data_IF_498342901531
#
_entry.id   IF_498342901531
#
_cell.length_a   1.000
_cell.length_b   1.000
_cell.length_c   1.000
_cell.angle_alpha   90.00
_cell.angle_beta   90.00
_cell.angle_gamma   90.00
#
_symmetry.space_group_name_H-M   'P 1'
#
loop_
_entity.id
_entity.type
_entity.pdbx_description
1 polymer ?
#
# COMPACT_ATOMS: atom_id res chain seq x y z
N UNK A 1 -17.13 -23.59 -10.92
CA UNK A 1 -16.04 -23.71 -10.18
C UNK A 1 -15.39 -22.50 -9.98
N UNK A 2 -15.37 -22.10 -8.29
CA UNK A 2 -14.60 -21.56 -8.24
C UNK A 2 -13.57 -21.80 -7.80
N UNK A 3 -12.28 -20.39 -8.71
CA UNK A 3 -10.88 -20.48 -8.75
C UNK A 3 -10.82 -19.75 -7.39
N UNK A 4 -9.55 -20.05 -6.02
CA UNK A 4 -8.91 -18.92 -5.23
C UNK A 4 -7.57 -18.85 -5.75
N UNK A 5 -7.56 -17.76 -5.61
CA UNK A 5 -5.51 -16.84 -6.63
C UNK A 5 -5.15 -16.21 -5.43
N UNK A 6 -3.82 -16.27 -5.13
CA UNK A 6 -3.29 -15.24 -4.23
C UNK A 6 -2.82 -14.28 -5.24
N UNK A 7 -2.24 -12.97 -4.67
CA UNK A 7 -1.63 -12.26 -5.47
C UNK A 7 -0.73 -11.84 -4.57
N UNK A 8 1.36 -11.88 -4.65
CA UNK A 8 1.90 -10.87 -3.57
C UNK A 8 2.11 -9.96 -4.73
N UNK A 9 2.21 -8.51 -3.91
CA UNK A 9 2.91 -7.46 -4.84
C UNK A 9 3.75 -6.97 -3.83
N UNK A 10 5.14 -6.68 -4.29
CA UNK A 10 6.75 -5.93 -3.71
C UNK A 10 6.71 -4.88 -4.71
N UNK A 11 6.77 -3.45 -4.30
CA UNK A 11 7.42 -2.61 -4.47
C UNK A 11 8.81 -1.93 -3.57
N UNK A 12 9.99 -2.12 -4.01
CA UNK A 12 10.68 -1.61 -3.02
C UNK A 12 11.81 -0.65 -4.04
N UNK A 13 12.00 0.53 -3.39
CA UNK A 13 12.98 1.32 -3.84
C UNK A 13 13.82 1.32 -2.90
N UNK A 14 15.04 1.53 -3.18
CA UNK A 14 16.77 2.04 -2.21
C UNK A 14 17.01 3.28 -2.78
N UNK A 15 17.44 4.09 -1.93
CA UNK A 15 18.30 5.39 -1.98
C UNK A 15 19.90 5.47 -1.19
N UNK A 16 20.59 6.40 -2.26
CA UNK A 16 21.87 6.31 -1.78
C UNK A 16 22.42 6.22 -0.63
N UNK A 17 21.06 7.40 -0.09
CA UNK A 17 20.89 8.52 0.80
C UNK A 17 20.05 8.36 1.72
N UNK A 18 20.08 9.01 2.70
CA UNK A 18 18.34 9.21 3.75
C UNK A 18 18.01 10.62 2.93
N UNK A 19 16.65 9.90 2.20
CA UNK A 19 15.38 11.10 2.02
C UNK A 19 14.21 11.52 2.58
N UNK A 20 14.29 12.51 2.82
CA UNK A 20 12.76 12.74 3.11
C UNK A 20 11.59 12.10 1.73
N UNK A 21 10.62 11.59 2.25
CA UNK A 21 9.73 10.85 1.61
C UNK A 21 8.75 11.88 2.00
N UNK A 22 7.99 12.40 0.60
CA UNK A 22 6.65 13.48 0.42
C UNK A 22 5.53 12.42 0.74
N UNK A 23 4.36 12.97 0.86
CA UNK A 23 3.54 11.92 1.38
C UNK A 23 3.04 10.96 -0.30
N UNK A 24 3.05 9.53 0.32
CA UNK A 24 2.59 8.33 -0.60
C UNK A 24 0.90 8.16 -0.48
N UNK A 25 0.64 8.04 -2.05
CA UNK A 25 -0.55 7.04 -1.98
C UNK A 25 -0.85 5.33 -2.55
N UNK A 26 -0.76 4.50 -2.03
CA UNK A 26 -0.81 3.23 -2.29
C UNK A 26 -2.48 2.80 -2.67
N UNK A 27 -2.64 2.33 -3.55
CA UNK A 27 -3.99 1.96 -4.42
C UNK A 27 -4.14 0.31 -4.86
N UNK A 28 -2.98 -0.41 -3.62
CA UNK A 28 -2.92 -1.98 -4.19
C UNK A 28 -4.08 -2.98 -3.57
N UNK A 29 -5.04 -2.26 -2.89
CA UNK A 29 -6.92 -3.04 -2.11
C UNK A 29 -7.75 -2.60 -3.36
N UNK A 30 -8.28 -4.19 -3.98
CA UNK A 30 -8.98 -3.80 -4.72
C UNK A 30 -10.24 -3.01 -4.34
N UNK A 31 -11.10 -2.69 -5.02
CA UNK A 31 -12.73 -1.69 -4.45
C UNK A 31 -13.62 -2.73 -3.66
N UNK A 32 -14.45 -2.32 -3.21
CA UNK A 32 -15.56 -3.46 -2.50
C UNK A 32 -16.44 -4.22 -3.26
N UNK A 33 -16.73 -3.59 -4.36
CA UNK A 33 -17.51 -3.62 -5.04
C UNK A 33 -17.10 -4.18 -6.61
N UNK A 34 -15.80 -4.80 -6.55
CA UNK A 34 -14.91 -5.80 -7.75
C UNK A 34 -15.86 -6.90 -7.65
N UNK A 35 -16.20 -7.15 -8.81
CA UNK A 35 -16.71 -8.62 -9.61
C UNK A 35 -16.12 -9.89 -8.44
N UNK A 36 -14.50 -9.76 -8.49
CA UNK A 36 -14.06 -10.80 -7.82
C UNK A 36 -13.65 -10.67 -6.09
N UNK A 37 -14.16 -11.90 -5.20
CA UNK A 37 -14.54 -11.28 -3.80
C UNK A 37 -13.12 -11.57 -2.97
N UNK A 38 -12.75 -10.56 -2.72
CA UNK A 38 -11.33 -10.41 -2.34
C UNK A 38 -11.49 -11.19 -0.50
N UNK A 39 -11.23 -12.45 -0.04
CA UNK A 39 -11.10 -13.03 0.68
C UNK A 39 -9.93 -12.59 2.24
N UNK A 40 -8.59 -12.02 1.69
CA UNK A 40 -8.26 -11.71 2.53
C UNK A 40 -7.01 -10.75 1.76
N UNK A 41 -6.45 -9.57 2.47
CA UNK A 41 -6.33 -8.58 2.30
C UNK A 41 -4.98 -8.23 3.44
N UNK A 42 -3.48 -7.88 2.93
CA UNK A 42 -2.35 -7.50 4.03
C UNK A 42 -1.66 -6.04 3.42
N UNK A 43 -1.35 -5.03 3.82
CA UNK A 43 -0.43 -4.48 3.48
C UNK A 43 1.04 -3.87 4.32
N UNK A 44 1.96 -4.53 4.26
CA UNK A 44 3.16 -4.17 5.00
C UNK A 44 3.51 -2.91 4.01
N UNK A 45 4.38 -2.25 4.73
CA UNK A 45 5.08 -0.70 4.54
C UNK A 45 6.27 -0.50 5.49
N UNK A 46 7.35 -0.30 5.11
CA UNK A 46 8.82 -0.14 5.26
C UNK A 46 9.08 1.31 4.29
N UNK A 47 8.94 2.37 5.37
CA UNK A 47 9.57 2.29 7.23
C UNK A 47 8.71 1.59 8.03
N UNK A 48 8.71 1.78 8.90
CA UNK A 48 7.61 1.04 9.95
C UNK A 48 6.63 1.94 10.70
N UNK A 49 7.63 3.08 10.76
CA UNK A 49 7.53 4.41 11.41
C UNK A 49 6.92 5.19 10.49
N UNK A 50 5.46 5.17 10.13
CA UNK A 50 4.88 6.15 9.05
C UNK A 50 3.39 6.21 9.91
N UNK A 51 2.99 7.25 9.27
CA UNK A 51 1.41 7.28 9.38
C UNK A 51 0.63 6.78 8.44
N UNK A 52 -0.58 5.90 8.50
CA UNK A 52 -1.30 5.31 7.84
C UNK A 52 -2.71 5.85 7.56
N UNK A 53 -3.63 6.90 6.82
CA UNK A 53 -4.62 6.98 7.19
C UNK A 53 -5.73 6.30 5.57
N UNK A 54 -6.72 5.55 5.83
CA UNK A 54 -7.43 4.55 5.04
C UNK A 54 -8.39 5.58 4.51
N UNK A 55 -8.47 5.85 3.30
CA UNK A 55 -9.69 6.67 2.89
C UNK A 55 -10.16 6.06 1.25
N UNK A 56 -11.82 6.74 0.55
CA UNK A 56 -11.89 5.90 -0.29
C UNK A 56 -12.39 7.44 -1.38
N UNK A 57 -12.08 6.88 -2.66
CA UNK A 57 -11.97 8.12 -3.08
C UNK A 57 -13.71 8.25 -3.80
N UNK A 58 -13.90 9.00 -4.89
CA UNK A 58 -15.13 9.21 -5.38
C UNK A 58 -16.48 8.13 -5.86
N UNK A 59 -15.20 6.75 -6.56
CA UNK A 59 -15.67 5.72 -6.94
C UNK A 59 -15.48 4.90 -6.06
N UNK A 60 -15.30 4.84 -4.75
CA UNK A 60 -15.36 3.84 -3.53
C UNK A 60 -14.26 3.18 -3.71
N UNK A 61 -12.82 3.30 -4.35
CA UNK A 61 -11.49 2.87 -4.36
C UNK A 61 -10.95 3.01 -3.08
N UNK A 62 -10.09 2.48 -2.42
CA UNK A 62 -9.22 2.09 -1.15
C UNK A 62 -8.32 2.74 -1.57
N UNK A 63 -8.10 3.99 -0.89
CA UNK A 63 -6.52 5.03 -1.30
C UNK A 63 -5.75 4.61 0.19
N UNK A 64 -4.48 4.12 0.67
CA UNK A 64 -3.49 4.17 1.61
C UNK A 64 -2.82 4.96 1.54
N UNK A 65 -3.14 6.11 2.52
CA UNK A 65 -2.41 7.80 2.68
C UNK A 65 -1.12 7.41 3.28
N UNK A 66 0.06 7.71 3.08
CA UNK A 66 1.26 7.84 3.67
C UNK A 66 2.16 8.77 4.16
N UNK A 67 2.17 9.34 5.23
CA UNK A 67 3.07 9.78 6.20
C UNK A 67 4.35 9.48 6.58
N UNK A 68 5.53 9.90 6.14
CA UNK A 68 6.48 9.46 6.83
C UNK A 68 7.36 10.82 7.95
N UNK A 69 7.90 10.79 8.92
CA UNK A 69 8.19 11.59 10.03
C UNK A 69 9.32 12.14 9.43
N UNK A 70 10.42 10.48 9.20
CA UNK A 70 11.72 10.67 9.43
C UNK A 70 11.62 10.35 7.85
N UNK A 71 13.33 10.72 8.29
CA UNK A 71 14.10 10.30 6.81
C UNK A 71 14.45 8.79 6.09
N UNK A 72 14.62 8.22 5.44
CA UNK A 72 14.72 6.85 5.33
C UNK A 72 15.76 6.55 3.71
N UNK A 73 16.71 5.25 3.58
CA UNK A 73 17.17 5.02 2.48
C UNK A 73 16.57 3.96 1.89
N UNK A 74 15.12 3.75 2.34
CA UNK A 74 14.51 2.57 1.66
C UNK A 74 13.25 2.49 1.52
N UNK A 75 12.20 2.36 0.66
CA UNK A 75 10.32 2.27 0.93
C UNK A 75 10.44 1.85 0.48
N UNK A 76 9.56 0.47 0.48
CA UNK A 76 9.01 -0.76 0.33
C UNK A 76 7.50 -1.17 1.01
N UNK A 77 7.05 -1.54 -0.53
CA UNK A 77 5.42 -2.16 0.01
C UNK A 77 4.74 -3.47 -0.32
N UNK A 78 4.65 -3.75 0.55
CA UNK A 78 4.25 -5.15 0.55
C UNK A 78 2.84 -5.63 0.55
N UNK A 79 1.91 -6.50 -0.29
CA UNK A 79 0.42 -6.64 -0.39
C UNK A 79 0.91 -8.48 -0.72
#
# INVERSE_FOLDING_TARGET
MSIHAALHHVTHYKYDRPVQLGPQVVRLRPAPHCRSNVISYSLQVEPADHFVNWMQDPFANYQARLVFPEKTTEFKVTV
#
